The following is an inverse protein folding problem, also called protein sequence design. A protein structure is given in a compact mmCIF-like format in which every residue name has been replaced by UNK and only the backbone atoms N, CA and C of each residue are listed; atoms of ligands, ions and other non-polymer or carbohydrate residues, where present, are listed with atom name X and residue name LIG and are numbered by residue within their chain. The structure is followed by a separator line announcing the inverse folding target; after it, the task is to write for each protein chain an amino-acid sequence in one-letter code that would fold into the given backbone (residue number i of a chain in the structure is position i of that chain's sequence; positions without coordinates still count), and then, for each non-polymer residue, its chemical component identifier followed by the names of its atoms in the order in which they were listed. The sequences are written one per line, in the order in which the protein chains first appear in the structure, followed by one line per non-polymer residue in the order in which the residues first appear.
data_IF_603258940671
#
_entry.id   IF_603258940671
#
_cell.length_a   1.000
_cell.length_b   1.000
_cell.length_c   1.000
_cell.angle_alpha   90.00
_cell.angle_beta   90.00
_cell.angle_gamma   90.00
#
_symmetry.space_group_name_H-M   'P 1'
#
loop_
_entity.id
_entity.type
_entity.pdbx_description
1 polymer ?
#
# COMPACT_ATOMS: atom_id res chain seq x y z
N UNK A 1 4.22 -6.79 14.00
CA UNK A 1 5.04 -5.33 13.48
C UNK A 1 3.93 -4.23 12.76
N UNK A 2 3.30 -5.02 11.87
CA UNK A 2 2.06 -3.90 10.89
C UNK A 2 1.40 -2.99 11.91
N UNK A 3 0.43 -4.02 12.97
CA UNK A 3 -0.30 -2.96 14.24
C UNK A 3 0.78 -1.79 14.37
N UNK A 4 2.05 -2.16 14.91
CA UNK A 4 2.73 -1.20 15.81
C UNK A 4 3.01 -0.02 15.22
N UNK A 5 3.54 -0.27 13.77
CA UNK A 5 4.07 0.80 12.65
C UNK A 5 2.66 1.44 12.55
N UNK A 6 1.43 0.76 12.51
CA UNK A 6 0.01 2.12 12.31
C UNK A 6 -0.32 2.72 13.67
N UNK A 7 0.53 1.91 14.81
CA UNK A 7 0.05 2.76 15.92
C UNK A 7 1.08 4.08 15.73
N UNK A 8 2.23 3.48 15.61
CA UNK A 8 3.21 4.58 15.66
C UNK A 8 2.92 5.87 14.56
N UNK A 9 2.43 5.81 13.87
CA UNK A 9 1.72 6.58 12.62
C UNK A 9 0.61 7.51 13.56
N UNK A 10 0.05 7.01 14.58
CA UNK A 10 -1.23 7.57 15.65
C UNK A 10 -0.48 8.08 16.38
N UNK A 11 0.76 8.10 16.70
CA UNK A 11 1.83 9.17 17.95
C UNK A 11 1.88 8.11 19.22
N UNK A 12 1.14 6.58 18.57
CA UNK A 12 1.26 6.15 19.74
C UNK A 12 2.52 5.49 20.31
N UNK A 13 2.99 4.88 21.38
CA UNK A 13 4.03 4.18 21.67
C UNK A 13 3.95 2.69 22.32
N UNK A 14 4.88 2.17 21.61
CA UNK A 14 4.44 0.91 21.56
C UNK A 14 5.58 -0.12 22.33
N UNK A 15 5.14 -0.94 23.21
CA UNK A 15 5.82 -2.45 23.43
C UNK A 15 5.17 -3.96 23.03
N UNK A 16 6.41 -4.21 21.88
CA UNK A 16 6.19 -5.59 21.51
C UNK A 16 6.74 -6.60 22.83
N UNK A 17 5.94 -8.14 23.00
CA UNK A 17 6.40 -9.04 24.50
C UNK A 17 6.31 -10.00 23.26
N UNK A 18 7.55 -11.03 23.23
CA UNK A 18 7.75 -12.07 22.14
C UNK A 18 7.36 -12.75 23.28
N UNK A 19 6.61 -13.59 23.14
CA UNK A 19 6.15 -14.90 24.29
C UNK A 19 6.00 -16.61 23.44
N UNK A 20 6.04 -16.45 21.71
CA UNK A 20 6.43 -17.43 20.84
C UNK A 20 7.77 -18.07 21.28
N UNK A 21 7.77 -19.04 22.07
CA UNK A 21 9.26 -19.41 22.77
C UNK A 21 9.27 -20.68 21.85
N UNK A 22 8.43 -21.34 21.22
CA UNK A 22 8.35 -22.35 20.56
C UNK A 22 9.01 -22.59 19.01
N UNK A 23 8.94 -21.54 18.17
CA UNK A 23 10.00 -21.33 17.08
C UNK A 23 11.06 -20.71 17.45
N UNK A 24 11.88 -21.63 16.86
CA UNK A 24 13.92 -20.90 17.64
C UNK A 24 13.89 -19.69 17.01
N UNK A 25 13.43 -19.39 15.89
CA UNK A 25 13.44 -17.67 15.72
C UNK A 25 12.83 -16.82 15.93
N UNK A 26 11.77 -17.15 16.42
CA UNK A 26 10.47 -16.24 16.70
C UNK A 26 10.71 -14.78 17.29
N UNK A 27 11.93 -15.08 18.56
CA UNK A 27 11.80 -13.88 19.13
C UNK A 27 13.09 -13.24 18.72
N UNK A 28 13.91 -13.82 18.10
CA UNK A 28 14.82 -13.30 17.32
C UNK A 28 14.12 -12.29 15.61
N UNK A 29 13.36 -12.76 15.49
CA UNK A 29 12.98 -11.97 14.20
C UNK A 29 11.75 -10.66 14.86
N UNK A 30 11.15 -10.89 15.99
CA UNK A 30 10.20 -9.74 16.54
C UNK A 30 11.27 -8.73 17.01
N UNK A 31 12.37 -9.06 17.77
CA UNK A 31 13.60 -8.19 17.85
C UNK A 31 14.15 -7.65 16.97
N UNK A 32 14.34 -8.29 15.84
CA UNK A 32 14.93 -7.75 14.20
C UNK A 32 13.71 -6.84 14.16
N UNK A 33 12.45 -7.13 13.91
CA UNK A 33 11.33 -6.13 13.43
C UNK A 33 11.28 -5.10 14.51
N UNK A 34 11.49 -4.99 15.94
CA UNK A 34 11.46 -3.91 16.71
C UNK A 34 12.27 -3.08 16.21
N UNK A 35 13.55 -3.70 16.29
CA UNK A 35 14.96 -2.39 15.91
C UNK A 35 14.58 -1.64 14.59
N UNK A 36 14.29 -2.50 13.37
CA UNK A 36 13.97 -1.75 12.27
C UNK A 36 12.39 -1.04 12.24
N UNK A 37 11.86 -1.22 12.79
CA UNK A 37 10.85 0.07 13.62
C UNK A 37 11.02 0.98 14.67
N UNK A 38 12.10 0.87 14.97
CA UNK A 38 12.24 1.90 16.18
C UNK A 38 11.43 1.11 17.11
N UNK A 39 11.11 0.46 17.86
CA UNK A 39 9.87 -0.74 18.71
C UNK A 39 10.71 -1.39 19.63
N UNK A 40 10.51 -0.86 20.99
CA UNK A 40 11.20 -1.60 22.20
C UNK A 40 10.23 -2.91 21.67
N UNK A 41 11.34 -4.41 22.30
CA UNK A 41 11.03 -5.69 22.49
C UNK A 41 11.37 -6.05 23.74
N UNK A 42 10.31 -6.61 24.17
CA UNK A 42 10.49 -7.62 25.77
C UNK A 42 10.71 -9.08 25.46
N UNK A 43 11.74 -9.64 26.02
CA UNK A 43 11.69 -11.09 26.08
C UNK A 43 12.58 -11.45 27.19
N UNK A 44 12.11 -13.05 27.79
CA UNK A 44 12.68 -14.02 28.87
C UNK A 44 13.55 -14.90 28.22
N UNK A 45 13.37 -15.06 26.53
CA UNK A 45 14.54 -16.59 25.78
C UNK A 45 12.99 -17.50 25.67
N UNK A 46 13.77 -18.37 25.56
CA UNK A 46 12.78 -19.57 25.25
C UNK A 46 12.67 -20.41 26.40
N UNK A 47 13.12 -20.46 27.52
CA UNK A 47 13.12 -21.33 28.68
C UNK A 47 11.81 -20.89 29.61
N UNK A 48 11.46 -19.70 29.33
CA UNK A 48 10.33 -19.03 30.73
C UNK A 48 9.22 -19.34 29.99
N UNK A 49 8.23 -19.28 30.50
CA UNK A 49 6.72 -19.55 30.36
C UNK A 49 6.07 -18.22 29.74
N UNK A 50 5.36 -18.58 28.25
CA UNK A 50 4.38 -17.68 27.68
C UNK A 50 3.76 -17.10 28.67
N UNK A 51 2.60 -17.17 29.86
CA UNK A 51 1.75 -16.66 30.62
C UNK A 51 2.88 -15.06 31.53
N UNK A 52 4.04 -16.10 31.57
CA UNK A 52 4.90 -14.85 32.42
C UNK A 52 5.70 -13.88 32.23
N UNK A 53 6.18 -14.26 30.85
CA UNK A 53 6.63 -13.32 30.05
C UNK A 53 6.17 -12.19 29.70
N UNK A 54 4.30 -12.79 29.68
CA UNK A 54 3.07 -11.69 29.13
C UNK A 54 3.32 -11.08 30.38
N UNK A 55 3.08 -11.18 31.18
CA UNK A 55 2.75 -10.39 32.47
C UNK A 55 3.74 -9.86 32.86
N UNK A 56 4.77 -9.93 32.36
CA UNK A 56 6.24 -9.24 33.08
C UNK A 56 6.08 -7.85 32.22
N UNK A 57 6.47 -8.29 30.52
CA UNK A 57 6.22 -7.85 29.95
C UNK A 57 4.96 -6.31 29.89
N UNK A 58 3.85 -6.81 29.89
CA UNK A 58 2.88 -5.87 30.98
C UNK A 58 3.10 -5.02 32.33
N UNK A 59 3.86 -5.33 33.20
CA UNK A 59 4.45 -4.78 34.08
C UNK A 59 6.16 -3.89 33.89
N UNK A 60 6.86 -4.26 33.14
CA UNK A 60 7.70 -3.38 32.27
C UNK A 60 6.96 -2.04 31.45
N UNK A 61 6.22 -2.82 30.96
CA UNK A 61 5.75 -0.89 29.84
C UNK A 61 5.10 -0.67 31.17
N UNK A 62 4.35 -0.91 32.60
CA UNK A 62 3.53 0.11 33.60
C UNK A 62 4.67 0.57 34.35
N UNK A 63 5.94 0.10 33.99
CA UNK A 63 6.62 0.69 34.88
C UNK A 63 7.57 1.95 34.47
N UNK A 64 8.04 1.69 32.98
CA UNK A 64 7.99 2.69 32.34
C UNK A 64 7.78 4.42 31.83
N UNK A 65 6.16 3.96 31.72
CA UNK A 65 5.35 4.70 31.85
C UNK A 65 5.18 6.07 30.65
N UNK A 66 5.92 5.17 29.64
CA UNK A 66 6.14 5.71 28.47
C UNK A 66 5.68 4.92 27.25
N UNK A 67 4.72 3.90 27.75
CA UNK A 67 4.01 3.17 26.66
C UNK A 67 2.62 3.07 26.79
N UNK A 68 2.02 3.20 25.93
CA UNK A 68 0.24 3.35 25.68
C UNK A 68 -0.20 1.98 25.22
N UNK A 69 0.23 1.17 24.31
CA UNK A 69 -0.13 0.25 24.16
C UNK A 69 0.80 -1.46 24.32
N UNK A 70 0.65 -2.58 24.78
CA UNK A 70 1.43 -3.44 24.74
C UNK A 70 1.19 -4.42 23.51
N UNK A 71 2.05 -4.84 22.67
CA UNK A 71 1.20 -6.23 21.94
C UNK A 71 1.92 -7.40 22.49
N UNK A 72 1.30 -8.03 22.43
CA UNK A 72 1.71 -9.46 23.05
C UNK A 72 1.67 -10.69 21.99
N UNK A 73 2.91 -11.22 21.47
CA UNK A 73 3.06 -11.83 20.08
C UNK A 73 3.13 -13.58 20.58
N UNK A 74 1.75 -13.97 20.52
CA UNK A 74 1.68 -15.34 20.85
C UNK A 74 2.06 -16.61 19.94
N UNK A 75 2.47 -17.94 20.13
CA UNK A 75 2.61 -18.80 19.12
C UNK A 75 1.06 -19.06 18.49
N UNK A 76 1.69 -18.96 17.20
CA UNK A 76 0.58 -19.72 16.41
C UNK A 76 0.76 -21.30 15.09
N UNK A 77 0.02 -21.91 16.05
CA UNK A 77 0.43 -23.34 15.23
C UNK A 77 -1.01 -23.96 14.60
N UNK A 78 -1.02 -24.38 13.88
CA UNK A 78 -1.86 -25.36 12.58
C UNK A 78 -2.52 -26.20 13.76
N UNK A 79 -2.26 -26.96 14.32
CA UNK A 79 -2.72 -27.70 15.45
C UNK A 79 -2.96 -27.09 17.04
N UNK A 80 -4.46 -27.36 16.73
CA UNK A 80 -4.98 -26.54 17.83
C UNK A 80 -4.97 -27.98 18.81
N UNK A 81 -4.49 -27.72 19.86
CA UNK A 81 -4.40 -29.33 21.01
C UNK A 81 -4.65 -28.35 22.32
N UNK A 82 -4.95 -28.98 23.43
CA UNK A 82 -5.72 -28.72 24.76
C UNK A 82 -4.70 -27.58 25.31
N UNK A 83 -3.32 -27.53 25.23
CA UNK A 83 -1.85 -27.67 25.96
C UNK A 83 -1.65 -26.08 25.72
N UNK A 84 -1.89 -25.95 24.84
CA UNK A 84 -1.58 -24.75 23.62
C UNK A 84 -3.21 -23.29 23.75
N UNK A 85 -4.32 -23.96 23.81
CA UNK A 85 -5.36 -22.96 24.24
C UNK A 85 -5.38 -22.77 25.55
N UNK A 86 -5.10 -23.71 26.48
CA UNK A 86 -4.87 -23.79 27.99
C UNK A 86 -3.62 -22.91 28.32
N UNK A 87 -2.76 -22.38 27.39
CA UNK A 87 -1.49 -21.43 27.40
C UNK A 87 -2.17 -20.22 27.14
N UNK A 88 -2.72 -19.94 26.03
CA UNK A 88 -3.11 -19.03 25.67
C UNK A 88 -4.45 -18.43 26.50
N UNK A 89 -5.21 -19.07 27.45
CA UNK A 89 -6.13 -18.81 28.09
C UNK A 89 -5.43 -17.97 29.50
N UNK A 90 -4.43 -18.63 29.76
CA UNK A 90 -3.44 -18.15 30.98
C UNK A 90 -3.15 -16.95 30.60
N UNK A 91 -2.42 -16.65 29.55
CA UNK A 91 -1.53 -15.66 28.82
C UNK A 91 -2.44 -14.25 28.81
N UNK A 92 -3.71 -14.73 28.24
CA UNK A 92 -4.86 -13.52 28.60
C UNK A 92 -5.36 -13.16 29.97
N UNK A 93 -5.41 -14.29 31.02
CA UNK A 93 -5.88 -13.68 31.91
C UNK A 93 -5.16 -13.39 32.48
N UNK A 94 -3.18 -13.77 32.62
CA UNK A 94 -2.43 -12.77 33.03
C UNK A 94 -1.94 -11.25 32.90
N UNK A 95 -2.57 -11.44 31.70
CA UNK A 95 -1.96 -9.90 31.26
C UNK A 95 -2.90 -9.16 31.50
N UNK A 96 -4.30 -9.43 31.44
CA UNK A 96 -6.15 -8.75 31.45
C UNK A 96 -6.26 -8.15 30.20
N UNK A 97 -5.81 -8.42 29.06
CA UNK A 97 -5.62 -7.96 27.52
C UNK A 97 -6.55 -7.10 27.46
N UNK A 98 -7.16 -5.91 27.15
CA UNK A 98 -8.30 -5.76 26.20
C UNK A 98 -8.47 -5.66 24.69
N UNK A 99 -7.34 -6.35 24.69
CA UNK A 99 -8.23 -6.67 22.90
C UNK A 99 -7.13 -8.32 22.78
N UNK A 100 -8.74 -8.94 22.43
CA UNK A 100 -7.57 -10.77 21.73
C UNK A 100 -8.32 -10.81 20.36
N UNK A 101 -6.97 -10.75 19.95
CA UNK A 101 -6.89 -10.40 17.95
C UNK A 101 -6.88 -11.85 17.56
N UNK A 102 -7.63 -12.61 16.86
CA UNK A 102 -7.16 -13.85 15.98
C UNK A 102 -6.56 -13.32 14.50
N UNK A 103 -5.35 -13.51 14.38
CA UNK A 103 -5.25 -13.28 13.00
C UNK A 103 -5.10 -14.53 12.17
N UNK A 104 -5.93 -14.55 11.34
CA UNK A 104 -6.60 -15.15 9.68
C UNK A 104 -6.14 -15.23 8.55
N UNK A 105 -5.72 -16.11 7.77
CA UNK A 105 -5.29 -16.23 6.73
C UNK A 105 -6.26 -16.24 6.11
N UNK A 106 -6.57 -15.31 5.25
CA UNK A 106 -7.73 -15.06 4.42
C UNK A 106 -7.84 -16.33 2.72
N UNK A 107 -6.49 -16.85 2.97
CA UNK A 107 -6.58 -17.86 1.87
C UNK A 107 -6.97 -19.09 2.00
N UNK A 108 -7.26 -19.77 3.12
CA UNK A 108 -6.98 -20.93 4.10
C UNK A 108 -8.51 -21.34 3.39
N UNK A 109 -9.59 -20.50 3.15
CA UNK A 109 -10.52 -20.72 2.68
C UNK A 109 -11.68 -21.33 3.74
N UNK A 110 -12.39 -22.22 3.94
CA UNK A 110 -13.62 -22.95 4.93
C UNK A 110 -12.75 -23.19 6.01
N UNK A 111 -11.40 -23.68 6.29
CA UNK A 111 -10.49 -24.01 7.48
C UNK A 111 -10.21 -22.62 8.15
N UNK A 112 -10.32 -21.41 7.18
CA UNK A 112 -10.15 -20.25 8.34
C UNK A 112 -11.44 -20.26 9.29
N UNK A 113 -12.92 -20.91 8.82
CA UNK A 113 -14.10 -20.41 9.72
C UNK A 113 -14.12 -21.30 10.70
N UNK A 114 -13.12 -22.86 10.48
CA UNK A 114 -13.54 -23.66 11.83
C UNK A 114 -12.70 -23.38 12.88
N UNK A 115 -11.28 -23.06 12.07
CA UNK A 115 -10.13 -22.61 13.34
C UNK A 115 -10.72 -21.06 14.11
N UNK A 116 -11.55 -20.44 13.58
CA UNK A 116 -12.11 -18.96 14.09
C UNK A 116 -12.91 -19.10 15.16
N UNK A 117 -13.31 -20.42 14.84
CA UNK A 117 -14.95 -20.90 16.06
C UNK A 117 -13.80 -21.17 16.99
N UNK A 118 -12.78 -22.44 16.81
CA UNK A 118 -12.65 -23.05 17.89
C UNK A 118 -11.89 -21.99 18.80
N UNK A 119 -11.53 -20.65 18.04
CA UNK A 119 -10.55 -20.10 19.00
C UNK A 119 -11.56 -19.13 19.16
N UNK A 120 -12.38 -18.73 19.47
CA UNK A 120 -13.61 -17.95 19.49
C UNK A 120 -14.33 -18.81 20.79
N UNK A 121 -14.60 -20.02 20.58
CA UNK A 121 -15.39 -20.87 21.84
C UNK A 121 -14.51 -20.66 22.67
N UNK A 122 -12.66 -21.07 22.83
CA UNK A 122 -12.54 -21.37 23.93
C UNK A 122 -11.75 -19.90 24.61
N UNK A 123 -11.34 -18.71 23.95
CA UNK A 123 -10.37 -18.25 24.46
C UNK A 123 -11.45 -16.30 24.54
N UNK A 124 -12.56 -16.56 24.01
CA UNK A 124 -13.22 -15.40 23.72
C UNK A 124 -12.53 -14.10 23.35
N UNK A 125 -12.33 -14.29 21.82
CA UNK A 125 -11.66 -13.38 21.03
C UNK A 125 -12.56 -12.08 20.92
N UNK A 126 -11.77 -10.92 20.80
CA UNK A 126 -12.68 -9.72 20.93
C UNK A 126 -12.52 -9.21 19.34
N UNK A 127 -11.63 -9.57 18.35
CA UNK A 127 -11.98 -9.29 16.86
C UNK A 127 -11.00 -10.22 16.15
N UNK A 128 -11.23 -10.10 15.26
CA UNK A 128 -10.47 -10.49 13.79
C UNK A 128 -9.28 -9.61 13.13
N UNK A 129 -7.90 -10.01 12.61
CA UNK A 129 -7.27 -9.54 11.84
C UNK A 129 -7.24 -10.66 10.56
N UNK A 130 -7.73 -9.86 9.15
CA UNK A 130 -7.42 -11.12 7.89
C UNK A 130 -6.46 -10.61 7.36
N UNK A 131 -5.37 -11.58 7.05
CA UNK A 131 -4.06 -11.38 6.27
C UNK A 131 -4.70 -11.89 5.16
N UNK A 132 -3.49 -11.61 4.08
CA UNK A 132 -3.73 -12.01 2.27
C UNK A 132 -4.99 -11.55 1.68
N UNK A 133 -5.81 -10.58 2.06
CA UNK A 133 -7.02 -10.18 1.59
C UNK A 133 -6.86 -9.61 -0.07
N UNK A 134 -5.32 -9.45 -0.21
CA UNK A 134 -5.45 -8.95 -1.85
C UNK A 134 -5.35 -10.18 -2.68
N UNK A 135 -4.68 -11.23 -1.98
CA UNK A 135 -5.26 -12.58 -3.06
C UNK A 135 -6.95 -13.23 -3.00
N UNK A 136 -7.80 -12.88 -2.16
CA UNK A 136 -8.86 -12.66 -2.00
C UNK A 136 -9.89 -12.01 -2.68
N UNK A 137 -10.07 -12.12 -4.06
CA UNK A 137 -11.35 -11.64 -5.14
C UNK A 137 -12.38 -11.27 -4.32
N UNK A 138 -13.45 -12.30 -3.55
CA UNK A 138 -14.55 -12.21 -3.42
C UNK A 138 -14.57 -12.09 -2.02
N UNK A 139 -14.13 -11.78 -0.67
CA UNK A 139 -13.97 -11.38 0.36
C UNK A 139 -14.51 -12.86 1.08
N UNK A 140 -14.31 -14.27 1.02
CA UNK A 140 -15.57 -15.11 1.31
C UNK A 140 -15.23 -14.92 2.93
N UNK A 141 -13.60 -15.35 2.63
CA UNK A 141 -13.00 -15.31 4.15
C UNK A 141 -13.69 -14.43 5.21
N UNK A 142 -13.87 -12.87 4.65
CA UNK A 142 -14.17 -11.82 5.48
C UNK A 142 -16.06 -12.39 6.42
N UNK A 143 -16.86 -12.64 5.76
CA UNK A 143 -17.69 -13.91 5.51
C UNK A 143 -18.21 -14.19 6.91
N UNK A 144 -17.51 -15.94 6.39
CA UNK A 144 -17.10 -16.99 7.38
C UNK A 144 -16.70 -16.50 8.31
N UNK A 145 -15.74 -16.04 8.55
CA UNK A 145 -14.72 -15.40 9.73
C UNK A 145 -15.97 -14.73 11.00
N UNK A 146 -16.69 -13.83 10.34
CA UNK A 146 -17.61 -12.93 10.88
C UNK A 146 -18.86 -13.58 11.06
N UNK A 147 -19.46 -14.27 10.68
CA UNK A 147 -20.72 -15.26 10.49
C UNK A 147 -20.31 -16.02 12.00
N UNK A 148 -19.03 -17.05 11.79
CA UNK A 148 -18.68 -18.33 12.43
C UNK A 148 -18.30 -17.46 14.16
N UNK A 149 -17.75 -16.31 14.06
CA UNK A 149 -17.50 -16.05 15.19
C UNK A 149 -18.22 -14.96 16.01
N UNK A 150 -18.94 -14.10 15.00
CA UNK A 150 -19.90 -13.45 16.03
C UNK A 150 -18.80 -12.16 15.89
N UNK A 151 -17.57 -12.04 16.09
CA UNK A 151 -17.21 -11.28 16.63
C UNK A 151 -16.55 -9.71 14.84
N UNK A 152 -16.23 -8.65 15.58
CA UNK A 152 -15.49 -7.95 14.45
C UNK A 152 -14.24 -8.44 13.84
N UNK A 153 -13.87 -8.02 12.33
CA UNK A 153 -12.78 -7.65 11.66
C UNK A 153 -12.27 -6.51 12.21
N UNK A 154 -11.71 -6.22 12.68
CA UNK A 154 -10.57 -4.81 13.19
C UNK A 154 -9.44 -4.60 11.77
N UNK A 155 -9.01 -5.50 11.56
CA UNK A 155 -7.96 -5.33 10.30
C UNK A 155 -8.25 -5.71 9.06
N UNK A 156 -7.26 -5.62 8.11
CA UNK A 156 -6.97 -6.71 7.23
C UNK A 156 -5.79 -6.05 6.59
N UNK A 157 -4.73 -7.06 6.52
CA UNK A 157 -3.30 -7.57 5.98
C UNK A 157 -3.53 -7.63 4.27
N UNK A 158 -3.32 -6.41 3.31
CA UNK A 158 -3.33 -5.90 1.96
C UNK A 158 -1.96 -6.15 1.02
N UNK A 159 -1.05 -7.09 1.41
CA UNK A 159 0.02 -7.15 0.80
C UNK A 159 1.60 -7.65 2.21
N UNK A 160 2.51 -7.96 1.24
CA UNK A 160 3.66 -8.05 2.47
C UNK A 160 4.24 -7.15 3.16
N UNK A 161 4.34 -5.71 2.44
CA UNK A 161 5.25 -4.31 2.71
C UNK A 161 4.53 -3.78 4.43
N UNK A 162 5.37 -3.30 4.78
CA UNK A 162 4.96 -3.23 6.84
C UNK A 162 3.84 -2.16 7.02
N UNK A 163 3.48 -1.26 6.09
CA UNK A 163 2.59 -0.45 6.28
C UNK A 163 1.14 -1.03 5.34
N UNK A 164 1.00 -2.44 4.70
CA UNK A 164 -0.18 -2.70 4.26
C UNK A 164 -1.13 -3.62 5.10
N UNK A 165 -1.37 -2.44 5.90
CA UNK A 165 -2.84 -2.85 6.67
C UNK A 165 -3.33 -2.04 7.19
N UNK A 166 -4.64 -2.57 6.51
CA UNK A 166 -6.02 -1.25 6.34
C UNK A 166 -6.92 -1.81 7.71
N UNK A 167 -7.21 -0.68 8.34
CA UNK A 167 -8.48 -0.87 8.87
C UNK A 167 -9.90 -1.43 8.59
N UNK A 168 -10.38 -2.45 8.99
CA UNK A 168 -11.81 -3.10 7.99
C UNK A 168 -13.23 -1.92 8.30
N UNK A 169 -13.06 -1.97 6.74
CA UNK A 169 -14.61 -1.08 7.04
C UNK A 169 -15.71 -2.55 6.27
N UNK A 170 -16.66 -2.41 7.01
CA UNK A 170 -17.61 -3.05 5.91
C UNK A 170 -18.35 -2.90 4.63
N UNK A 171 -18.33 -1.64 4.98
CA UNK A 171 -19.07 -1.08 3.85
C UNK A 171 -18.03 -1.35 2.24
N UNK A 172 -17.22 -1.24 2.40
CA UNK A 172 -16.05 -0.82 1.07
C UNK A 172 -15.70 -2.54 1.06
N UNK A 173 -15.95 -3.50 2.09
CA UNK A 173 -15.87 -4.76 2.00
C UNK A 173 -16.78 -5.45 1.24
N UNK A 174 -18.29 -5.18 1.51
CA UNK A 174 -19.09 -5.21 0.91
C UNK A 174 -19.70 -4.38 -0.69
N UNK A 175 -18.68 -3.74 -0.71
CA UNK A 175 -18.92 -2.93 -2.10
C UNK A 175 -18.13 -3.79 -3.28
N UNK A 176 -16.43 -4.56 -2.39
CA UNK A 176 -15.57 -5.42 -2.92
C UNK A 176 -16.56 -6.47 -3.61
N UNK A 177 -17.00 -7.20 -2.60
CA UNK A 177 -17.86 -8.24 -2.74
C UNK A 177 -19.25 -8.13 -3.63
N UNK A 178 -20.08 -7.28 -3.72
CA UNK A 178 -20.49 -7.06 -4.94
C UNK A 178 -19.86 -6.62 -6.77
N UNK A 179 -18.80 -6.42 -6.95
CA UNK A 179 -18.06 -6.43 -7.93
C UNK A 179 -18.26 -4.81 -8.07
N UNK A 180 -18.85 -3.84 -7.03
CA UNK A 180 -18.88 -1.86 -7.46
C UNK A 180 -17.43 -1.49 -7.13
N UNK A 181 -16.39 -2.25 -6.91
CA UNK A 181 -15.20 -1.52 -6.52
C UNK A 181 -14.75 -1.00 -5.23
N UNK A 182 -13.69 -0.41 -5.30
CA UNK A 182 -13.55 0.11 -3.47
C UNK A 182 -13.08 1.75 -3.95
N UNK A 183 -13.91 2.49 -4.33
CA UNK A 183 -13.86 3.78 -5.16
C UNK A 183 -13.11 5.15 -3.60
N UNK A 184 -13.30 4.72 -2.82
CA UNK A 184 -13.27 5.71 -1.91
C UNK A 184 -11.74 4.98 -1.16
N UNK A 185 -11.24 3.90 -1.06
CA UNK A 185 -10.36 3.62 -0.46
C UNK A 185 -8.90 3.90 -2.02
N UNK A 186 -9.55 4.22 -3.26
CA UNK A 186 -8.74 4.64 -4.16
C UNK A 186 -8.46 6.31 -4.09
N UNK A 187 -9.83 7.02 -3.74
CA UNK A 187 -9.20 8.29 -3.66
C UNK A 187 -8.59 8.36 -2.38
N UNK A 188 -8.72 8.17 -1.38
CA UNK A 188 -7.75 8.37 -0.08
C UNK A 188 -6.21 7.79 -0.48
N UNK A 189 -5.93 6.50 -0.96
CA UNK A 189 -4.62 6.45 -1.22
C UNK A 189 -3.88 7.37 -2.31
N UNK A 190 -4.86 8.06 -2.79
CA UNK A 190 -4.10 8.93 -3.90
C UNK A 190 -4.10 10.24 -3.46
N UNK A 191 -4.71 10.54 -2.30
CA UNK A 191 -4.55 11.65 -1.42
C UNK A 191 -3.62 11.67 -0.53
N UNK A 192 -3.40 10.45 -0.22
CA UNK A 192 -1.91 10.18 0.44
C UNK A 192 -0.57 10.29 -0.32
N UNK A 193 -0.44 9.58 -1.46
CA UNK A 193 0.36 9.65 -1.96
C UNK A 193 0.84 10.99 -2.66
N UNK A 194 -0.43 12.07 -2.95
CA UNK A 194 0.27 12.72 -3.19
C UNK A 194 0.36 14.17 -2.09
N UNK A 195 2.02 14.55 -1.94
CA UNK A 195 2.16 15.69 -0.85
C UNK A 195 1.42 16.68 -1.27
N UNK A 196 1.04 17.84 -0.51
CA UNK A 196 0.43 18.84 -0.97
C UNK A 196 1.03 19.76 -1.89
N UNK A 197 2.48 19.89 -1.41
CA UNK A 197 3.79 20.66 -2.35
C UNK A 197 3.68 20.25 -4.24
N UNK A 198 3.55 18.85 -3.72
CA UNK A 198 3.81 18.32 -5.18
C UNK A 198 2.21 18.42 -6.08
N UNK A 199 1.02 18.58 -5.30
CA UNK A 199 0.20 18.76 -6.26
C UNK A 199 -0.01 19.95 -6.49
N UNK A 200 0.42 21.47 -5.69
CA UNK A 200 0.45 22.69 -6.31
C UNK A 200 1.00 22.50 -7.64
N UNK A 201 2.52 22.49 -7.06
CA UNK A 201 3.55 22.05 -8.53
C UNK A 201 2.80 21.37 -9.87
N UNK A 202 2.06 20.19 -9.77
CA UNK A 202 1.34 19.66 -10.93
C UNK A 202 0.18 20.47 -11.17
N UNK A 203 -0.69 20.78 -9.92
CA UNK A 203 -1.86 21.71 -10.85
C UNK A 203 -0.98 23.12 -11.83
N UNK A 204 0.18 23.16 -11.44
CA UNK A 204 0.50 24.43 -12.06
C UNK A 204 1.18 23.85 -13.62
N UNK A 205 1.91 22.65 -13.81
CA UNK A 205 1.99 22.69 -14.86
C UNK A 205 1.01 21.90 -15.76
N UNK A 206 0.05 21.30 -14.94
CA UNK A 206 -1.18 20.93 -15.93
C UNK A 206 -1.91 22.23 -16.53
N UNK A 207 -2.03 23.08 -15.34
CA UNK A 207 -2.48 24.38 -16.63
C UNK A 207 -1.62 25.46 -17.49
N UNK A 208 -0.46 25.06 -17.05
CA UNK A 208 0.69 26.13 -18.06
C UNK A 208 0.99 25.02 -19.21
N UNK A 209 0.30 23.41 -19.50
CA UNK A 209 0.20 22.26 -20.24
C UNK A 209 1.63 21.58 -20.90
N UNK A 210 2.49 22.03 -19.58
CA UNK A 210 3.91 21.91 -20.27
C UNK A 210 4.15 20.44 -18.96
N UNK A 211 4.00 19.11 -19.83
CA UNK A 211 4.08 17.76 -19.53
C UNK A 211 5.44 17.06 -20.00
N UNK A 212 6.50 16.56 -19.29
CA UNK A 212 7.68 16.58 -19.50
C UNK A 212 7.79 14.94 -19.21
N UNK A 213 9.06 13.96 -18.95
CA UNK A 213 9.30 13.27 -18.99
C UNK A 213 9.78 12.94 -17.32
N UNK A 214 9.86 13.50 -16.49
CA UNK A 214 10.78 13.99 -15.50
C UNK A 214 9.22 14.09 -14.88
N UNK A 215 7.91 14.30 -15.07
CA UNK A 215 6.77 14.06 -14.80
C UNK A 215 6.27 13.31 -14.69
N UNK A 216 5.75 12.54 -15.88
CA UNK A 216 5.92 10.99 -16.26
C UNK A 216 6.15 10.11 -15.21
N UNK A 217 7.78 10.22 -15.06
CA UNK A 217 8.88 9.59 -13.61
C UNK A 217 7.54 9.86 -13.01
N UNK A 218 7.87 10.70 -12.08
CA UNK A 218 6.54 11.35 -11.02
C UNK A 218 5.63 10.81 -10.54
N UNK A 219 4.62 10.63 -12.00
CA UNK A 219 2.95 10.24 -11.91
C UNK A 219 3.36 8.70 -12.05
N UNK A 220 4.49 8.14 -12.33
CA UNK A 220 5.05 6.39 -12.10
C UNK A 220 5.25 6.15 -11.24
N UNK A 221 5.73 6.93 -10.37
CA UNK A 221 6.17 6.38 -8.95
C UNK A 221 5.26 6.86 -7.81
N UNK A 222 4.51 8.04 -8.00
CA UNK A 222 3.06 7.91 -7.57
C UNK A 222 2.57 6.63 -7.20
N UNK A 223 2.19 6.47 -8.86
CA UNK A 223 1.33 5.00 -8.66
C UNK A 223 1.80 3.83 -8.02
N UNK A 224 3.52 3.75 -8.37
CA UNK A 224 3.75 2.32 -7.77
C UNK A 224 4.19 2.22 -5.99
N UNK A 225 3.74 3.74 -5.47
CA UNK A 225 4.19 4.49 -4.19
C UNK A 225 2.85 3.95 -3.27
N UNK A 226 0.93 4.11 -4.44
CA UNK A 226 -0.09 3.40 -3.85
C UNK A 226 -0.46 2.10 -3.99
N UNK A 227 0.60 1.46 -3.79
CA UNK A 227 0.55 -0.07 -3.88
C UNK A 227 0.76 -0.68 -5.49
N UNK A 228 0.18 -2.45 -6.01
CA UNK A 228 1.01 -2.61 -6.77
C UNK A 228 -0.13 -2.31 -7.78
N UNK A 229 0.29 -2.14 -9.25
CA UNK A 229 -0.92 -2.35 -10.12
C UNK A 229 -1.97 -3.17 -10.04
N UNK A 230 -1.79 -3.86 -9.43
CA UNK A 230 -2.96 -5.22 -9.99
C UNK A 230 -4.15 -4.78 -8.37
N UNK A 231 -3.26 -4.46 -7.43
CA UNK A 231 -4.33 -3.51 -6.26
C UNK A 231 -4.99 -2.44 -6.51
N UNK A 232 -4.62 -1.64 -7.41
CA UNK A 232 -5.20 -0.13 -8.02
C UNK A 232 -6.28 -0.71 -8.85
N UNK A 233 -5.88 -1.60 -9.84
CA UNK A 233 -7.04 -1.81 -10.89
C UNK A 233 -7.87 -2.81 -10.09
N UNK A 234 -7.81 -3.32 -9.34
CA UNK A 234 -9.17 -4.02 -8.56
C UNK A 234 -10.13 -3.11 -7.50
N UNK A 235 -9.63 -2.25 -7.39
CA UNK A 235 -10.56 -1.25 -6.65
C UNK A 235 -11.37 -0.08 -7.69
N UNK A 236 -10.84 0.10 -9.14
CA UNK A 236 -11.71 0.60 -10.26
C UNK A 236 -12.89 -0.13 -10.66
N UNK A 237 -14.34 0.20 -10.66
CA UNK A 237 -15.21 -0.38 -11.12
C UNK A 237 -15.24 -0.73 -12.16
N UNK A 238 -15.28 -2.18 -12.80
CA UNK A 238 -15.62 -2.69 -14.06
C UNK A 238 -14.07 -3.18 -14.87
N UNK A 239 -12.98 -2.91 -14.06
CA UNK A 239 -11.18 -3.37 -13.75
C UNK A 239 -11.34 -4.63 -13.77
N UNK A 240 -12.30 -5.79 -12.83
CA UNK A 240 -12.30 -6.85 -12.93
C UNK A 240 -12.28 -7.75 -14.30
N UNK A 241 -12.27 -6.81 -15.64
CA UNK A 241 -12.53 -7.99 -16.90
C UNK A 241 -10.72 -8.12 -17.64
N UNK A 242 -9.91 -7.51 -17.15
CA UNK A 242 -8.46 -7.44 -16.82
C UNK A 242 -7.67 -8.99 -16.39
N UNK A 243 -7.35 -9.61 -17.34
CA UNK A 243 -6.07 -10.78 -17.14
C UNK A 243 -5.33 -10.50 -16.54
N UNK A 244 -4.75 -11.46 -15.22
CA UNK A 244 -3.49 -11.31 -14.69
C UNK A 244 -2.03 -10.90 -15.29
N UNK A 245 -2.45 -11.48 -16.34
CA UNK A 245 -1.24 -11.65 -17.34
C UNK A 245 -0.80 -10.38 -18.33
N UNK A 246 -2.27 -9.40 -18.25
CA UNK A 246 -2.42 -7.92 -19.05
C UNK A 246 -1.76 -7.05 -17.68
N UNK A 247 -2.11 -7.38 -16.58
CA UNK A 247 -1.57 -6.73 -15.58
C UNK A 247 0.14 -6.81 -15.53
N UNK A 248 0.50 -8.02 -15.39
CA UNK A 248 1.96 -8.09 -15.57
C UNK A 248 3.19 -7.54 -16.42
N UNK A 249 2.59 -7.54 -17.83
CA UNK A 249 2.67 -7.23 -18.90
C UNK A 249 2.49 -5.84 -18.83
N UNK A 250 1.44 -4.59 -17.94
CA UNK A 250 1.64 -3.34 -17.83
C UNK A 250 2.71 -3.06 -16.88
N UNK A 251 3.11 -3.78 -15.65
CA UNK A 251 3.95 -3.47 -15.02
C UNK A 251 5.62 -4.26 -15.57
N UNK A 252 5.41 -4.90 -16.36
CA UNK A 252 6.86 -4.63 -17.56
C UNK A 252 6.90 -3.26 -18.29
N UNK A 253 5.95 -3.09 -18.67
CA UNK A 253 6.19 -1.68 -20.00
C UNK A 253 6.54 -0.81 -19.20
N UNK A 254 6.07 -0.41 -17.49
CA UNK A 254 5.87 0.47 -16.62
C UNK A 254 7.85 0.20 -15.94
N UNK A 255 8.48 -0.86 -15.74
CA UNK A 255 9.84 -0.89 -15.92
C UNK A 255 10.81 -0.59 -16.79
N UNK A 256 10.61 -1.14 -18.09
CA UNK A 256 11.31 -0.83 -18.81
C UNK A 256 10.65 0.89 -19.49
N UNK A 257 9.71 1.41 -19.46
CA UNK A 257 9.59 3.05 -19.37
C UNK A 257 10.79 3.69 -18.52
N UNK A 258 10.75 3.23 -17.19
CA UNK A 258 11.51 3.96 -16.34
C UNK A 258 12.88 3.87 -16.49
N UNK A 259 13.30 2.70 -17.28
CA UNK A 259 14.67 2.57 -17.57
C UNK A 259 15.14 3.12 -18.34
N UNK A 260 14.54 3.60 -19.73
CA UNK A 260 14.33 4.30 -20.84
C UNK A 260 14.87 5.63 -20.64
N UNK A 261 13.78 6.54 -19.16
CA UNK A 261 13.41 7.72 -19.15
C UNK A 261 15.05 8.45 -17.98
N UNK A 262 15.24 7.33 -17.29
CA UNK A 262 16.89 7.13 -16.85
C UNK A 262 17.52 7.05 -17.41
N UNK A 263 18.02 6.81 -19.02
CA UNK A 263 19.29 6.43 -19.97
C UNK A 263 19.14 7.79 -20.37
N UNK A 264 17.96 8.92 -20.64
CA UNK A 264 17.80 10.17 -21.40
C UNK A 264 18.76 11.08 -20.20
N UNK A 265 18.98 11.79 -21.08
CA UNK A 265 19.55 13.36 -20.53
C UNK A 265 18.73 14.28 -20.19
N UNK A 266 19.01 15.26 -18.65
CA UNK A 266 18.00 15.91 -18.22
C UNK A 266 17.59 16.54 -19.36
N UNK A 267 18.62 17.06 -20.31
CA UNK A 267 17.15 18.27 -21.73
C UNK A 267 16.28 17.38 -22.13
N UNK A 268 16.86 16.03 -22.86
CA UNK A 268 15.85 15.03 -23.65
C UNK A 268 14.66 14.87 -22.31
N UNK A 269 14.78 14.78 -20.90
CA UNK A 269 13.34 14.58 -20.06
C UNK A 269 12.89 16.06 -20.46
N UNK A 270 13.13 16.86 -20.42
CA UNK A 270 12.58 18.68 -20.03
C UNK A 270 12.04 18.51 -21.42
N UNK A 271 12.70 18.57 -22.62
CA UNK A 271 11.66 18.50 -24.07
C UNK A 271 11.84 17.22 -24.69
N UNK A 272 10.89 16.63 -24.82
CA UNK A 272 10.36 15.02 -25.25
C UNK A 272 10.52 15.25 -26.71
N UNK A 273 9.84 16.29 -27.11
CA UNK A 273 10.35 16.77 -28.82
C UNK A 273 11.72 16.41 -28.97
N UNK A 274 12.84 16.54 -28.51
CA UNK A 274 13.93 16.27 -29.38
C UNK A 274 14.32 14.75 -29.96
N UNK A 275 13.06 13.69 -28.72
CA UNK A 275 12.95 12.24 -29.92
C UNK A 275 12.25 11.70 -30.66
N UNK A 276 11.70 12.94 -30.99
CA UNK A 276 10.51 12.57 -32.51
C UNK A 276 10.86 13.93 -33.26
N UNK A 277 11.00 15.08 -33.39
CA UNK A 277 10.80 15.80 -34.11
C UNK A 277 12.32 16.80 -34.64
N UNK A 278 13.68 16.22 -33.61
CA UNK A 278 14.67 16.68 -34.17
C UNK A 278 15.38 16.02 -35.25
N UNK A 279 16.50 16.84 -35.90
CA UNK A 279 17.22 16.16 -36.63
C UNK A 279 18.04 15.13 -36.28
N UNK A 280 18.40 15.01 -35.13
CA UNK A 280 19.28 14.14 -33.68
C UNK A 280 18.34 12.94 -33.70
N UNK A 281 17.19 13.23 -34.06
CA UNK A 281 15.93 12.37 -33.20
C UNK A 281 16.29 10.96 -32.83
N UNK A 282 16.95 10.22 -34.12
CA UNK A 282 17.23 8.86 -34.38
C UNK A 282 19.01 8.75 -33.41
N UNK A 283 19.59 9.48 -33.75
CA UNK A 283 20.67 9.05 -32.75
C UNK A 283 20.65 9.10 -31.40
N UNK A 284 19.42 9.84 -31.41
CA UNK A 284 19.39 9.67 -29.45
C UNK A 284 18.44 9.08 -28.88
N UNK A 285 17.27 8.35 -29.97
CA UNK A 285 17.25 7.29 -29.80
C UNK A 285 17.65 5.92 -29.32
N UNK A 286 18.52 5.60 -30.51
CA UNK A 286 19.39 4.60 -30.18
C UNK A 286 20.70 4.45 -29.16
N UNK A 287 20.62 5.87 -28.69
CA UNK A 287 21.75 6.12 -27.58
C UNK A 287 21.04 5.61 -26.44
N UNK A 288 19.66 6.55 -26.25
CA UNK A 288 18.89 6.05 -25.29
C UNK A 288 18.96 4.23 -25.10
N UNK A 289 18.20 3.88 -25.77
CA UNK A 289 17.83 2.34 -26.34
C UNK A 289 19.17 1.60 -25.79
N UNK A 290 19.95 1.85 -26.27
CA UNK A 290 21.56 0.87 -26.29
C UNK A 290 21.23 1.41 -24.50
N UNK A 291 21.28 2.81 -23.87
CA UNK A 291 22.13 2.85 -23.18
C UNK A 291 21.10 2.25 -21.71
N UNK A 292 20.40 2.14 -22.22
CA UNK A 292 19.09 1.19 -21.17
C UNK A 292 18.67 -0.17 -21.30
N UNK A 293 19.48 -0.64 -22.62
CA UNK A 293 19.56 -1.77 -22.82
C UNK A 293 18.55 -2.49 -23.30
N UNK A 294 17.74 -1.64 -24.18
CA UNK A 294 16.10 -1.90 -24.45
C UNK A 294 16.27 -1.67 -26.31
N UNK A 295 15.34 -2.21 -26.71
CA UNK A 295 14.90 -2.24 -28.32
C UNK A 295 14.45 -0.62 -28.56
N UNK A 296 14.55 -0.29 -29.74
CA UNK A 296 13.86 0.62 -30.50
C UNK A 296 12.86 0.63 -30.19
N UNK A 297 11.91 -0.50 -30.18
CA UNK A 297 10.06 -0.91 -30.39
C UNK A 297 10.06 -0.43 -29.00
N UNK A 298 10.04 -0.57 -28.02
CA UNK A 298 10.39 -0.25 -26.96
C UNK A 298 10.33 1.70 -26.22
N UNK A 299 11.24 1.59 -26.76
CA UNK A 299 11.29 3.13 -26.70
C UNK A 299 10.34 4.11 -27.77
N UNK A 300 9.92 3.29 -28.93
CA UNK A 300 8.30 3.78 -30.01
C UNK A 300 7.49 3.70 -28.74
N UNK A 301 7.31 2.50 -27.36
CA UNK A 301 6.30 2.06 -27.16
C UNK A 301 6.10 3.23 -25.94
N UNK A 302 6.89 3.51 -25.01
CA UNK A 302 7.16 4.76 -24.61
C UNK A 302 6.53 5.96 -25.20
N UNK A 303 6.96 6.73 -26.00
CA UNK A 303 6.86 7.69 -26.93
C UNK A 303 5.06 8.18 -27.04
N UNK A 304 4.87 6.65 -27.69
CA UNK A 304 3.35 6.71 -27.81
C UNK A 304 2.43 6.58 -26.56
N UNK A 305 3.29 5.84 -25.59
CA UNK A 305 2.13 6.20 -24.33
C UNK A 305 2.28 7.26 -23.54
N UNK A 306 3.98 8.05 -23.68
CA UNK A 306 3.92 9.57 -23.16
C UNK A 306 3.11 10.68 -23.95
N UNK A 307 3.29 10.01 -25.24
CA UNK A 307 2.25 11.05 -26.15
C UNK A 307 0.16 11.37 -25.76
N UNK A 308 0.07 9.90 -25.75
CA UNK A 308 -1.24 9.41 -25.52
C UNK A 308 -1.74 10.34 -23.96
N UNK A 309 -0.42 10.56 -22.56
CA UNK A 309 -0.92 10.84 -21.53
C UNK A 309 -0.73 12.62 -21.66
N UNK A 310 0.24 13.32 -22.79
CA UNK A 310 0.27 14.51 -22.71
C UNK A 310 -1.19 15.01 -23.31
N UNK A 311 -1.50 14.31 -24.22
CA UNK A 311 -2.98 14.70 -24.39
C UNK A 311 -3.84 14.77 -23.91
N UNK A 312 -4.15 13.62 -23.04
CA UNK A 312 -5.17 13.59 -21.78
C UNK A 312 -4.80 14.89 -20.66
N UNK A 313 -3.55 14.95 -20.50
CA UNK A 313 -3.40 16.41 -19.68
C UNK A 313 -3.75 17.85 -20.30
N UNK A 314 -3.34 17.50 -21.60
CA UNK A 314 -3.71 19.20 -22.31
C UNK A 314 -5.70 19.04 -22.32
N UNK A 315 -6.02 17.72 -22.58
CA UNK A 315 -7.95 18.13 -22.54
C UNK A 315 -8.04 18.51 -20.87
N UNK A 316 -7.33 18.01 -19.74
CA UNK A 316 -8.01 18.12 -18.53
C UNK A 316 -7.72 19.71 -18.12
N UNK A 317 -6.94 20.58 -18.77
CA UNK A 317 -6.30 21.24 -18.71
C UNK A 317 -7.46 22.40 -18.85
N UNK A 318 -8.28 22.15 -20.25
CA UNK A 318 -9.17 22.72 -21.23
C UNK A 318 -9.89 22.84 -20.64
N UNK A 319 -10.30 21.50 -20.07
CA UNK A 319 -11.55 21.40 -19.43
C UNK A 319 -11.47 22.05 -17.70
N UNK A 320 -10.84 22.46 -17.22
CA UNK A 320 -10.40 22.66 -15.58
C UNK A 320 -10.23 24.42 -16.10
N UNK A 321 -9.57 25.06 -16.90
CA UNK A 321 -10.17 26.29 -17.58
C UNK A 321 -11.68 26.75 -18.23
N UNK A 322 -12.01 25.91 -18.71
CA UNK A 322 -13.68 26.37 -19.01
C UNK A 322 -14.39 26.24 -17.68
N UNK A 323 -14.04 25.17 -16.68
CA UNK A 323 -15.05 25.77 -15.31
C UNK A 323 -14.31 26.71 -13.88
N UNK A 324 -13.19 27.04 -14.18
CA UNK A 324 -12.91 27.93 -13.40
C UNK A 324 -13.03 29.53 -14.41
N UNK A 325 -13.84 29.65 -15.70
CA UNK A 325 -14.37 30.45 -16.44
C UNK A 325 -15.65 30.97 -15.87
N UNK A 326 -16.21 29.44 -15.91
CA UNK A 326 -17.71 29.40 -15.08
C UNK A 326 -18.13 29.89 -14.16
N UNK A 327 -16.83 30.03 -13.12
CA UNK A 327 -16.88 30.22 -11.74
C UNK A 327 -16.90 31.76 -11.48
N UNK A 328 -16.49 32.54 -12.60
CA UNK A 328 -15.84 33.50 -12.48
C UNK A 328 -13.98 33.93 -12.23
N UNK A 329 -13.53 33.18 -11.99
CA UNK A 329 -12.51 32.94 -11.48
C UNK A 329 -11.52 33.23 -12.69
N UNK A 330 -10.95 34.56 -12.87
CA UNK A 330 -10.38 35.28 -13.70
C UNK A 330 -8.68 34.74 -14.18
N UNK A 331 -8.24 34.15 -14.88
CA UNK A 331 -6.94 33.85 -14.98
C UNK A 331 -5.91 35.31 -14.78
N UNK A 332 -4.96 35.39 -13.79
CA UNK A 332 -4.23 36.59 -13.44
C UNK A 332 -2.92 36.88 -14.64
N UNK A 333 -3.42 36.36 -15.68
CA UNK A 333 -2.78 36.99 -17.19
C UNK A 333 -3.23 37.49 -18.27
N UNK A 334 -3.32 38.56 -18.68
CA UNK A 334 -3.51 39.85 -19.70
C UNK A 334 -2.42 39.01 -20.55
N UNK A 335 -2.98 38.85 -21.53
CA UNK A 335 -2.64 38.99 -23.22
C UNK A 335 -1.60 39.66 -23.25
N UNK A 336 -0.17 39.23 -23.09
CA UNK A 336 0.95 40.41 -23.38
C UNK A 336 2.05 39.27 -23.93
N UNK A 337 2.13 38.22 -24.63
CA UNK A 337 3.64 38.06 -25.43
C UNK A 337 3.58 36.86 -26.11
N UNK A 338 2.87 36.98 -27.05
CA UNK A 338 2.33 36.17 -28.40
C UNK A 338 2.63 37.15 -29.55
N UNK A 339 3.54 38.20 -29.33
CA UNK A 339 4.39 38.47 -30.67
C UNK A 339 5.70 38.69 -30.43
N UNK A 340 6.68 37.74 -31.35
CA UNK A 340 7.86 38.07 -31.77
C UNK A 340 8.72 36.48 -31.46
N UNK A 341 8.00 35.89 -32.48
CA UNK A 341 9.06 34.71 -33.18
C UNK A 341 10.29 34.99 -34.15
N UNK A 342 10.91 35.59 -33.93
CA UNK A 342 11.75 35.88 -35.23
C UNK A 342 11.61 34.95 -36.67
N UNK A 343 11.20 34.66 -38.03
CA UNK A 343 11.36 34.14 -39.27
C UNK A 343 13.17 34.07 -39.37
N UNK A 344 13.72 32.97 -39.22
CA UNK A 344 14.36 32.84 -39.72
C UNK A 344 15.74 31.71 -39.69
#
# INVERSE_FOLDING_TARGET
GKLALSLKKQNKTCLLVATDVYRPAAIDQLKKLGSDLNVPVYDEGANASPPSIAANGVAEAKKRGDIDVVIVDTAGRLNIDEALMNELIATKMSTQADETLLVVDAMTGQEAATLTKSFADAIDITGAILTKLDGDTRGGAALSVREVSGKPIKFTGVGEKMDALDPFYPERMTSRILGMGDVVSFVEKAQEAVKQADAEQMKEKIMKATFDFDDFLKNMDMMGDMGSMSQLMKMIPGANKLSDKDMQEAEKSFKIAKSLIMSMTPEERKYPDMLVASSTAESRRNRTGKGAGKTEEDLAELIVMFGGMRVKMQQMSAAMGSEAAKLGLQPHWSSGALTKLPRQ
#
